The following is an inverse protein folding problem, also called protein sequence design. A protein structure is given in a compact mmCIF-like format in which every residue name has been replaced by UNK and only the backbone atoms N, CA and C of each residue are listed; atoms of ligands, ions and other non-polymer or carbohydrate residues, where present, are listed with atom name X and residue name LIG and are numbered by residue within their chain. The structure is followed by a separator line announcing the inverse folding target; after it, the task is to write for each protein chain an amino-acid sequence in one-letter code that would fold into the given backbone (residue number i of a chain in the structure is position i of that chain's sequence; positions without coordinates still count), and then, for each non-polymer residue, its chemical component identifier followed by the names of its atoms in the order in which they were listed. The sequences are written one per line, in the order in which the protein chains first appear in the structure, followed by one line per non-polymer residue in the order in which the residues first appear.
data_IF_883599966563
#
_entry.id   IF_883599966563
#
_cell.length_a   1.000
_cell.length_b   1.000
_cell.length_c   1.000
_cell.angle_alpha   90.00
_cell.angle_beta   90.00
_cell.angle_gamma   90.00
#
_symmetry.space_group_name_H-M   'P 1'
#
loop_
_entity.id
_entity.type
_entity.pdbx_description
1 polymer ?
#
# COMPACT_ATOMS: atom_id res chain seq x y z
N UNK A 1 2.63 -0.83 19.72
CA UNK A 1 2.37 0.28 20.06
C UNK A 1 2.06 0.98 18.86
N UNK A 2 1.12 1.95 18.46
CA UNK A 2 1.29 2.45 17.24
C UNK A 2 1.59 4.25 17.52
N UNK A 3 1.98 4.58 16.82
CA UNK A 3 2.54 5.84 16.85
C UNK A 3 1.85 6.75 15.30
N UNK A 4 1.05 7.57 15.41
CA UNK A 4 0.64 9.05 14.36
C UNK A 4 1.41 9.82 14.52
N UNK A 5 2.61 10.38 13.54
CA UNK A 5 3.22 11.43 12.86
C UNK A 5 2.77 12.00 11.81
N UNK A 6 1.51 12.71 12.07
CA UNK A 6 1.23 14.22 10.99
C UNK A 6 2.67 14.96 10.04
N UNK A 7 2.26 14.62 9.34
CA UNK A 7 2.92 15.70 8.30
C UNK A 7 2.73 17.04 8.88
N UNK A 8 3.57 17.80 8.74
CA UNK A 8 3.48 19.79 8.64
C UNK A 8 2.17 20.20 8.13
N UNK A 9 1.70 19.76 7.07
CA UNK A 9 0.57 20.70 6.70
C UNK A 9 -0.51 19.80 6.90
N UNK A 10 -0.98 19.23 7.45
CA UNK A 10 -2.05 17.99 7.97
C UNK A 10 -2.39 17.24 6.73
N UNK A 11 -1.96 17.10 5.56
CA UNK A 11 -1.70 16.04 4.38
C UNK A 11 -1.13 15.19 4.55
N UNK A 12 -1.34 13.88 4.67
CA UNK A 12 -0.81 12.74 4.96
C UNK A 12 0.12 12.47 6.52
N UNK A 13 0.03 11.32 6.52
CA UNK A 13 0.78 11.30 8.15
C UNK A 13 1.68 9.71 7.71
N UNK A 14 3.07 9.82 8.64
CA UNK A 14 3.72 8.69 9.15
C UNK A 14 3.08 7.85 9.83
N UNK A 15 3.04 6.34 9.60
CA UNK A 15 2.25 5.17 11.15
C UNK A 15 3.80 4.51 11.90
N UNK A 16 4.28 5.42 12.55
CA UNK A 16 5.12 4.30 12.81
C UNK A 16 4.42 2.73 13.69
N UNK A 17 4.71 1.72 13.52
CA UNK A 17 4.45 0.93 13.69
C UNK A 17 5.12 -0.63 13.03
N UNK A 18 4.43 -1.59 13.38
CA UNK A 18 4.81 -2.65 12.88
C UNK A 18 3.52 -3.40 11.93
N UNK A 19 3.64 -3.42 11.02
CA UNK A 19 2.34 -4.19 10.15
C UNK A 19 2.53 -5.89 10.48
N UNK A 20 3.71 -6.04 10.84
CA UNK A 20 3.57 -7.94 11.05
C UNK A 20 2.46 -7.97 12.26
N UNK A 21 2.32 -7.10 13.42
CA UNK A 21 1.99 -7.25 14.63
C UNK A 21 0.88 -6.41 14.85
N UNK A 22 0.04 -6.12 14.00
CA UNK A 22 -1.25 -5.49 14.41
C UNK A 22 -2.10 -5.76 15.01
N UNK A 23 -3.04 -5.67 15.76
CA UNK A 23 -4.19 -5.99 16.50
C UNK A 23 -5.76 -5.24 16.01
N UNK A 24 -6.52 -5.57 15.94
CA UNK A 24 -7.90 -5.26 15.43
C UNK A 24 -8.12 -3.68 16.04
N UNK A 25 -7.22 -3.41 16.90
CA UNK A 25 -7.99 -2.04 17.54
C UNK A 25 -6.64 -1.06 16.82
N UNK A 26 -5.35 -1.56 16.19
CA UNK A 26 -4.64 -0.60 15.62
C UNK A 26 -4.96 -0.62 14.37
N UNK A 27 -5.48 -1.86 13.87
CA UNK A 27 -5.66 -1.54 12.30
C UNK A 27 -7.28 -0.09 12.76
N UNK A 28 -7.93 -0.38 13.47
CA UNK A 28 -9.08 0.55 13.37
C UNK A 28 -8.13 2.19 13.52
N UNK A 29 -7.09 2.27 14.33
CA UNK A 29 -6.64 3.70 14.30
C UNK A 29 -5.74 3.41 13.07
N UNK A 30 -5.15 3.29 12.21
CA UNK A 30 -5.16 3.41 10.85
C UNK A 30 -5.95 4.12 9.94
N UNK A 31 -7.04 3.15 10.05
CA UNK A 31 -8.46 3.38 8.77
C UNK A 31 -8.79 4.68 9.02
N UNK A 32 -8.78 5.30 10.95
CA UNK A 32 -9.09 6.57 10.99
C UNK A 32 -8.15 7.58 10.82
N UNK A 33 -6.75 7.22 10.63
CA UNK A 33 -5.34 7.97 10.23
C UNK A 33 -5.86 8.62 8.55
N UNK A 34 -6.01 7.61 7.86
CA UNK A 34 -6.25 7.57 6.88
C UNK A 34 -7.22 8.33 6.49
N UNK A 35 -8.53 8.56 7.05
CA UNK A 35 -9.71 9.11 6.43
C UNK A 35 -9.63 10.65 7.24
N UNK A 36 -8.21 10.47 8.11
CA UNK A 36 -8.19 12.09 8.83
C UNK A 36 -7.35 13.20 7.36
N UNK A 37 -6.28 11.99 7.67
CA UNK A 37 -5.12 12.68 6.87
C UNK A 37 -5.30 12.56 5.19
N UNK A 38 -6.07 11.18 4.52
CA UNK A 38 -6.38 11.48 3.40
C UNK A 38 -4.60 10.54 2.64
N UNK A 39 -3.72 10.39 3.03
CA UNK A 39 -2.44 9.38 3.19
C UNK A 39 -1.97 9.36 4.04
N UNK A 40 -1.80 7.40 4.47
CA UNK A 40 -1.12 6.70 5.40
C UNK A 40 0.72 6.47 4.86
N UNK A 41 1.65 6.45 5.64
CA UNK A 41 2.53 5.60 4.92
C UNK A 41 3.10 5.25 6.41
N UNK A 42 4.19 4.00 5.75
CA UNK A 42 4.97 3.33 6.80
C UNK A 42 6.20 3.02 6.40
N UNK A 43 7.27 3.28 6.94
CA UNK A 43 8.70 3.48 7.18
C UNK A 43 9.31 1.95 7.38
N UNK A 44 10.31 1.51 7.27
CA UNK A 44 11.03 0.02 7.56
C UNK A 44 10.25 -1.15 7.25
N UNK A 45 9.20 -1.35 6.99
CA UNK A 45 8.16 -2.68 7.01
C UNK A 45 9.48 -3.78 6.43
N UNK A 46 9.36 -4.41 6.80
CA UNK A 46 9.77 -6.18 6.05
C UNK A 46 8.34 -7.03 6.12
N UNK A 47 7.77 -6.97 5.05
CA UNK A 47 6.82 -7.51 4.37
C UNK A 47 6.68 -8.94 4.00
N UNK A 48 6.54 -9.95 4.14
CA UNK A 48 6.65 -11.19 2.93
C UNK A 48 5.60 -11.15 2.38
N UNK A 49 5.31 -11.86 1.26
CA UNK A 49 3.82 -11.18 0.21
C UNK A 49 2.78 -12.23 0.66
N UNK A 50 2.49 -12.81 1.84
CA UNK A 50 1.49 -13.19 2.79
C UNK A 50 1.06 -12.54 3.53
N UNK A 51 2.17 -11.58 4.29
CA UNK A 51 1.10 -10.63 5.01
C UNK A 51 0.93 -9.49 4.47
N UNK A 52 1.60 -8.88 3.29
CA UNK A 52 1.19 -7.84 2.30
C UNK A 52 -0.18 -8.07 2.17
N UNK A 53 -0.60 -9.51 1.38
CA UNK A 53 -1.81 -9.39 1.41
C UNK A 53 -2.61 -9.88 2.43
N UNK A 54 -2.28 -9.87 3.60
CA UNK A 54 -3.34 -10.33 4.44
C UNK A 54 -3.51 -8.64 5.14
N UNK A 55 -2.13 -7.76 5.07
CA UNK A 55 -2.87 -6.44 5.98
C UNK A 55 -3.62 -5.60 4.86
N UNK A 56 -3.42 -5.96 3.40
CA UNK A 56 -4.30 -5.35 2.17
C UNK A 56 -5.59 -5.92 2.32
N UNK A 57 -6.28 -6.65 2.25
CA UNK A 57 -7.56 -7.45 3.07
C UNK A 57 -8.19 -6.77 4.20
N UNK A 58 -7.48 -6.30 4.75
CA UNK A 58 -8.66 -5.51 5.65
C UNK A 58 -8.97 -4.24 5.41
N UNK A 59 -8.59 -3.75 4.55
CA UNK A 59 -9.14 -2.42 3.60
C UNK A 59 -10.28 -2.32 2.88
N UNK A 60 -10.52 -4.39 2.11
CA UNK A 60 -11.45 -4.80 1.79
C UNK A 60 -11.31 -5.90 0.62
N UNK A 61 -12.21 -6.19 -0.37
CA UNK A 61 -11.81 -7.42 -1.09
C UNK A 61 -10.68 -7.00 -2.50
N UNK A 62 -9.93 -7.53 -2.46
CA UNK A 62 -8.66 -7.68 -3.43
C UNK A 62 -8.71 -8.14 -4.82
N UNK A 63 -8.66 -7.01 -5.69
CA UNK A 63 -8.87 -6.55 -7.21
C UNK A 63 -7.41 -7.36 -7.91
N UNK A 64 -7.52 -8.18 -8.73
CA UNK A 64 -6.86 -8.68 -9.88
C UNK A 64 -6.25 -6.91 -11.19
N UNK A 65 -5.34 -6.43 -11.07
CA UNK A 65 -5.08 -5.56 -12.04
C UNK A 65 -4.85 -6.39 -13.48
N UNK A 66 -5.70 -5.98 -14.90
CA UNK A 66 -6.06 -7.00 -16.04
C UNK A 66 -4.63 -6.76 -16.92
N UNK A 67 -3.79 -5.43 -16.58
CA UNK A 67 -3.09 -5.16 -17.57
C UNK A 67 -1.17 -5.52 -17.03
N UNK A 68 -2.15 -5.66 -16.03
CA UNK A 68 -0.10 -6.03 -15.45
C UNK A 68 -0.40 -7.29 -14.96
N UNK A 69 0.60 -8.26 -14.64
CA UNK A 69 0.64 -9.52 -14.36
C UNK A 69 1.14 -9.83 -12.75
N UNK A 70 0.45 -10.20 -12.52
CA UNK A 70 0.58 -10.71 -10.97
C UNK A 70 1.68 -11.04 -10.83
N UNK A 71 2.55 -11.33 -9.33
CA UNK A 71 3.30 -12.19 -8.69
C UNK A 71 4.03 -13.22 -9.44
N UNK A 72 3.02 -14.41 -8.93
CA UNK A 72 2.97 -15.74 -9.22
C UNK A 72 1.39 -15.91 -9.01
N UNK A 73 0.92 -16.96 -8.96
CA UNK A 73 0.01 -18.07 -9.05
C UNK A 73 -0.67 -18.17 -7.47
N UNK A 74 0.44 -17.81 -6.63
CA UNK A 74 -0.47 -17.79 -5.30
C UNK A 74 -0.95 -16.64 -5.11
N UNK A 75 0.35 -15.18 -5.43
CA UNK A 75 -0.16 -14.14 -5.27
C UNK A 75 -0.59 -13.38 -6.35
N UNK A 76 -1.67 -13.60 -7.42
CA UNK A 76 -1.91 -12.92 -8.97
C UNK A 76 -2.49 -11.48 -7.89
N UNK A 77 -2.63 -11.16 -6.96
CA UNK A 77 -3.26 -9.44 -6.39
C UNK A 77 -1.85 -8.86 -6.38
N UNK A 78 -0.63 -9.28 -6.14
CA UNK A 78 -0.09 -8.55 -6.25
C UNK A 78 0.91 -8.05 -7.34
N UNK A 79 0.51 -6.90 -7.60
CA UNK A 79 0.81 -6.48 -9.14
C UNK A 79 1.89 -5.89 -9.02
N UNK A 80 2.83 -6.16 -10.04
CA UNK A 80 4.60 -5.96 -10.15
C UNK A 80 4.48 -4.69 -11.68
N UNK A 81 5.43 -4.29 -11.22
CA UNK A 81 5.33 -3.29 -11.57
C UNK A 81 6.95 -2.57 -11.81
N UNK A 82 7.44 -3.09 -13.21
CA UNK A 82 8.91 -2.90 -13.71
C UNK A 82 9.81 -2.50 -14.78
N UNK A 83 10.08 -1.79 -14.69
CA UNK A 83 11.18 -1.04 -15.91
C UNK A 83 12.77 -1.58 -15.91
N UNK A 84 12.99 -2.03 -17.01
CA UNK A 84 14.71 -2.42 -17.27
C UNK A 84 15.16 -1.25 -17.81
N UNK A 85 16.30 -0.94 -17.94
CA UNK A 85 16.84 0.26 -18.17
C UNK A 85 17.08 0.04 -19.69
N UNK A 86 16.97 -1.25 -20.48
CA UNK A 86 16.77 -1.40 -22.13
C UNK A 86 15.47 -1.14 -22.60
N UNK A 87 14.25 -1.08 -21.54
CA UNK A 87 12.95 -0.60 -22.03
C UNK A 87 12.89 0.82 -22.69
N UNK A 88 11.41 0.99 -23.35
CA UNK A 88 11.83 1.83 -24.30
C UNK A 88 10.36 2.26 -24.52
N UNK A 89 9.83 3.33 -24.48
CA UNK A 89 8.58 3.67 -24.60
C UNK A 89 7.84 4.33 -23.00
N UNK A 90 6.61 4.73 -22.75
CA UNK A 90 6.36 5.12 -21.94
C UNK A 90 6.10 4.64 -20.47
N UNK A 91 6.68 5.22 -19.65
CA UNK A 91 6.45 4.39 -18.08
C UNK A 91 5.11 4.11 -17.48
N UNK A 92 5.09 3.19 -16.52
CA UNK A 92 3.25 2.72 -16.19
C UNK A 92 3.35 3.74 -15.17
N UNK A 93 2.12 5.04 -15.19
CA UNK A 93 1.94 5.75 -14.36
C UNK A 93 2.24 7.36 -15.02
N UNK A 94 3.08 7.05 -16.05
CA UNK A 94 4.07 8.74 -16.60
C UNK A 94 2.83 9.65 -16.52
N UNK A 95 1.10 9.62 -16.94
CA UNK A 95 0.98 10.40 -17.73
C UNK A 95 0.04 10.85 -15.90
N UNK A 96 -0.70 12.43 -16.34
CA UNK A 96 -1.25 12.43 -15.20
C UNK A 96 -2.68 11.45 -15.16
N UNK A 97 -3.01 11.21 -13.88
CA UNK A 97 -3.41 9.78 -13.64
C UNK A 97 -4.14 10.18 -12.13
N UNK A 98 -5.74 9.67 -11.71
CA UNK A 98 -6.00 9.12 -10.53
C UNK A 98 -5.60 7.47 -10.49
N UNK A 99 -5.43 7.16 -8.65
CA UNK A 99 -5.43 5.83 -9.09
C UNK A 99 -6.34 5.12 -8.90
N UNK A 100 -6.57 3.95 -8.93
CA UNK A 100 -7.55 3.41 -8.98
C UNK A 100 -8.69 2.90 -7.41
N UNK A 101 -9.28 2.88 -6.91
CA UNK A 101 -9.67 2.29 -5.74
C UNK A 101 -10.94 1.56 -5.89
#
# INVERSE_FOLDING_TARGET
MLRILPNKNNIGAEIDTNLTKLSKKDFKSITKALNKYGMVFFRRQNLSSKLYVEFAKNFGKLADYPRLKGLNKRYPQITVVQRKASDRGPSFGEQFHTDSI
#
